data_IF_483447486304
#
_entry.id   IF_483447486304
#
_cell.length_a   1.000
_cell.length_b   1.000
_cell.length_c   1.000
_cell.angle_alpha   90.00
_cell.angle_beta   90.00
_cell.angle_gamma   90.00
#
_symmetry.space_group_name_H-M   'P 1'
#
loop_
_entity.id
_entity.type
_entity.pdbx_description
1 polymer ?
#
# COMPACT_ATOMS: atom_id res chain seq x y z
N UNK A 1 -8.48 -20.23 -0.76
CA UNK A 1 -9.85 -19.35 -1.85
C UNK A 1 -10.44 -18.47 -0.97
N UNK A 2 -9.84 -17.30 -0.31
CA UNK A 2 -10.33 -16.18 0.54
C UNK A 2 -9.38 -15.40 0.84
N UNK A 3 -9.04 -14.17 -0.49
CA UNK A 3 -7.94 -13.00 -0.25
C UNK A 3 -8.00 -12.69 -1.78
N UNK A 4 -9.32 -12.24 -2.55
CA UNK A 4 -8.74 -11.38 -3.18
C UNK A 4 -10.01 -10.15 -3.51
N UNK A 5 -11.12 -10.39 -3.15
CA UNK A 5 -12.17 -9.47 -3.33
C UNK A 5 -12.40 -8.27 -2.64
N UNK A 6 -11.73 -7.94 -1.07
CA UNK A 6 -12.19 -7.15 -0.10
C UNK A 6 -11.28 -5.61 -0.68
N UNK A 7 -10.21 -5.63 -1.18
CA UNK A 7 -9.66 -4.42 -1.06
C UNK A 7 -9.45 -3.93 -2.45
N UNK A 8 -9.96 -4.16 -3.34
CA UNK A 8 -9.99 -3.45 -5.03
C UNK A 8 -11.36 -2.37 -4.90
N UNK A 9 -12.03 -2.04 -4.07
CA UNK A 9 -13.72 -1.30 -3.99
C UNK A 9 -13.18 0.06 -3.55
N UNK A 10 -12.61 1.23 -3.39
CA UNK A 10 -12.47 2.10 -3.26
C UNK A 10 -12.07 3.40 -4.58
N UNK A 11 -12.82 3.32 -5.44
CA UNK A 11 -12.94 4.37 -6.53
C UNK A 11 -11.17 4.80 -7.61
N UNK A 12 -11.28 3.55 -8.36
CA UNK A 12 -10.60 3.87 -9.76
C UNK A 12 -10.51 5.27 -10.18
N UNK A 13 -10.24 6.15 -10.56
CA UNK A 13 -10.34 7.20 -11.31
C UNK A 13 -10.57 7.18 -13.30
N UNK A 14 -12.03 7.48 -13.58
CA UNK A 14 -12.15 6.90 -14.90
C UNK A 14 -11.17 7.14 -15.84
N UNK A 15 -9.76 7.69 -15.38
CA UNK A 15 -9.16 7.66 -16.54
C UNK A 15 -8.29 6.39 -17.08
N UNK A 16 -8.11 5.80 -15.37
CA UNK A 16 -7.31 4.20 -15.52
C UNK A 16 -7.54 3.18 -16.58
N UNK A 17 -8.93 3.18 -16.44
CA UNK A 17 -9.07 2.40 -17.72
C UNK A 17 -8.89 2.52 -19.38
N UNK A 18 -8.28 3.88 -19.83
CA UNK A 18 -7.62 3.75 -20.76
C UNK A 18 -6.14 3.77 -21.03
N UNK A 19 -6.25 3.42 -20.47
CA UNK A 19 -4.80 2.97 -19.99
C UNK A 19 -4.39 1.28 -19.42
N UNK A 20 -5.60 0.78 -19.27
CA UNK A 20 -5.55 -0.80 -18.85
C UNK A 20 -4.91 -0.62 -17.44
N UNK A 21 -5.35 -0.13 -16.73
CA UNK A 21 -4.59 0.31 -15.27
C UNK A 21 -5.33 -0.53 -14.34
N UNK A 22 -6.80 -1.20 -14.52
CA UNK A 22 -7.89 -1.59 -13.71
C UNK A 22 -6.88 -3.27 -13.03
N UNK A 23 -6.44 -3.46 -13.62
CA UNK A 23 -5.87 -5.07 -13.32
C UNK A 23 -4.13 -4.80 -12.87
N UNK A 24 -3.88 -5.99 -11.93
CA UNK A 24 -2.50 -5.95 -11.65
C UNK A 24 -1.96 -6.90 -12.83
N UNK A 25 -0.41 -6.54 -13.01
CA UNK A 25 -0.21 -7.31 -14.12
C UNK A 25 0.15 -9.21 -13.85
N UNK A 26 -0.44 -9.75 -14.29
CA UNK A 26 -0.25 -11.02 -13.58
C UNK A 26 1.53 -11.68 -13.82
N UNK A 27 2.36 -12.04 -13.19
CA UNK A 27 3.62 -12.49 -13.54
C UNK A 27 3.69 -14.01 -12.70
N UNK A 28 4.05 -14.50 -13.06
CA UNK A 28 3.89 -16.14 -12.87
C UNK A 28 5.33 -16.13 -12.50
N UNK A 29 5.00 -17.33 -11.15
CA UNK A 29 5.51 -17.47 -9.58
C UNK A 29 5.45 -16.58 -8.81
N UNK A 30 5.13 -15.11 -8.82
CA UNK A 30 4.72 -14.56 -7.83
C UNK A 30 3.45 -13.81 -7.56
N UNK A 31 2.70 -14.27 -6.43
CA UNK A 31 1.49 -13.31 -5.59
C UNK A 31 1.60 -11.82 -5.39
N UNK A 32 0.26 -11.25 -5.81
CA UNK A 32 0.57 -9.77 -5.87
C UNK A 32 0.08 -9.28 -4.29
N UNK A 33 0.71 -8.92 -3.71
CA UNK A 33 0.45 -8.63 -1.85
C UNK A 33 -0.18 -7.30 -1.86
N UNK A 34 -0.10 -6.41 -2.72
CA UNK A 34 -1.24 -4.82 -2.36
C UNK A 34 -0.13 -3.82 -3.43
N UNK A 35 -2.07 -3.04 -3.83
CA UNK A 35 -1.14 -1.81 -4.88
C UNK A 35 -1.21 -0.74 -3.62
N UNK A 36 -0.28 -0.10 -3.88
CA UNK A 36 -0.07 1.47 -3.22
C UNK A 36 -0.07 2.53 -4.50
N UNK A 37 -1.46 3.25 -3.94
CA UNK A 37 -1.29 4.73 -4.66
C UNK A 37 0.02 6.23 -4.47
N UNK A 38 -0.18 6.08 -3.24
CA UNK A 38 0.85 7.12 -2.83
C UNK A 38 2.01 6.41 -2.54
N UNK A 39 3.12 7.93 -2.73
CA UNK A 39 4.50 6.99 -2.65
C UNK A 39 5.15 7.19 -1.51
N UNK A 40 4.48 7.90 -0.45
CA UNK A 40 5.09 7.66 0.89
C UNK A 40 4.50 6.45 1.58
N UNK A 41 3.40 5.54 1.72
CA UNK A 41 3.08 4.35 2.19
C UNK A 41 3.98 3.29 1.36
N UNK A 42 3.96 3.42 -0.19
CA UNK A 42 4.76 2.53 -0.77
C UNK A 42 6.15 2.63 0.06
N UNK A 43 6.63 3.53 0.38
CA UNK A 43 8.35 3.71 0.79
C UNK A 43 8.08 2.69 2.15
N UNK A 44 7.63 3.55 3.23
CA UNK A 44 7.22 2.62 4.41
C UNK A 44 6.98 1.06 4.04
N UNK A 45 6.10 0.56 3.57
CA UNK A 45 5.94 -0.89 2.67
C UNK A 45 7.07 -1.79 2.31
N UNK A 46 7.90 -0.71 1.72
CA UNK A 46 9.50 -1.16 1.36
C UNK A 46 10.53 -1.32 2.47
N UNK A 47 10.21 -0.22 2.96
CA UNK A 47 11.45 -0.62 4.38
C UNK A 47 10.78 -1.33 5.17
N UNK A 48 9.72 -2.24 5.62
CA UNK A 48 9.17 -3.08 6.48
C UNK A 48 9.60 -4.35 5.84
N UNK A 49 9.59 -4.45 4.49
CA UNK A 49 9.27 -5.92 4.06
C UNK A 49 10.80 -6.23 3.89
N UNK A 50 11.89 -4.98 3.86
CA UNK A 50 13.30 -5.37 3.59
C UNK A 50 13.75 -5.49 5.04
N UNK A 51 13.44 -5.22 6.18
CA UNK A 51 13.59 -4.99 7.32
C UNK A 51 13.70 -6.42 7.70
N UNK A 52 12.09 -7.31 7.69
CA UNK A 52 11.49 -8.69 7.55
C UNK A 52 12.20 -9.54 6.39
N UNK A 53 13.19 -8.77 6.04
CA UNK A 53 13.87 -9.93 5.11
C UNK A 53 13.09 -10.89 3.79
N UNK A 54 12.20 -10.23 3.28
CA UNK A 54 11.13 -10.71 2.36
C UNK A 54 11.17 -9.95 1.21
N UNK A 55 11.94 -11.02 0.28
CA UNK A 55 12.39 -10.33 -1.11
C UNK A 55 10.90 -10.06 -1.72
N UNK A 56 11.15 -8.89 -2.20
CA UNK A 56 9.92 -8.12 -3.04
C UNK A 56 10.03 -7.61 -4.47
N UNK A 57 9.13 -7.85 -5.40
CA UNK A 57 9.57 -6.92 -6.75
C UNK A 57 8.17 -5.74 -6.66
N UNK A 58 9.02 -4.68 -6.97
CA UNK A 58 8.01 -3.49 -7.40
C UNK A 58 7.92 -3.64 -8.52
N UNK A 59 6.56 -3.54 -9.17
CA UNK A 59 6.19 -2.98 -10.63
C UNK A 59 4.99 -1.91 -10.71
N UNK A 60 5.29 -0.55 -11.13
CA UNK A 60 4.88 0.32 -11.41
C UNK A 60 3.48 0.14 -12.79
N UNK A 61 2.36 0.64 -12.85
CA UNK A 61 1.35 0.19 -13.42
C UNK A 61 1.75 0.98 -15.16
N UNK A 62 1.31 0.21 -16.27
CA UNK A 62 1.55 0.45 -17.90
C UNK A 62 2.71 1.80 -18.01
N UNK A 63 2.45 2.85 -18.19
CA UNK A 63 3.95 3.52 -18.35
C UNK A 63 4.43 4.20 -17.21
N UNK A 64 4.16 4.36 -16.31
CA UNK A 64 4.32 4.53 -15.05
C UNK A 64 6.11 4.92 -14.50
N UNK A 65 6.64 3.73 -14.80
CA UNK A 65 7.95 3.97 -15.13
C UNK A 65 8.75 4.79 -15.80
N UNK A 66 8.31 5.10 -16.74
CA UNK A 66 8.76 6.14 -17.87
C UNK A 66 8.39 7.28 -17.22
N UNK A 67 6.95 7.92 -16.94
CA UNK A 67 6.54 9.12 -16.21
C UNK A 67 7.16 9.14 -15.44
N UNK A 68 7.58 8.28 -14.41
CA UNK A 68 8.41 8.80 -13.24
C UNK A 68 9.23 9.52 -13.51
N UNK A 69 10.17 8.68 -14.68
CA UNK A 69 11.33 9.56 -15.08
C UNK A 69 11.20 10.79 -15.44
N UNK A 70 10.15 10.79 -16.56
CA UNK A 70 9.92 12.28 -17.15
C UNK A 70 9.59 12.90 -16.63
N UNK A 71 8.57 12.83 -15.87
CA UNK A 71 7.67 14.01 -15.27
C UNK A 71 8.43 14.29 -13.57
N UNK A 72 8.94 13.04 -13.13
CA UNK A 72 9.43 13.39 -11.86
C UNK A 72 8.37 13.23 -10.80
N UNK A 73 7.21 12.07 -10.93
CA UNK A 73 6.36 12.16 -10.30
C UNK A 73 5.66 10.96 -10.45
N UNK A 74 5.02 10.08 -9.34
CA UNK A 74 4.54 8.81 -9.82
C UNK A 74 3.01 9.14 -10.14
N UNK A 75 2.32 8.75 -11.35
CA UNK A 75 1.26 9.11 -11.39
C UNK A 75 0.07 7.75 -11.34
N UNK A 76 0.61 6.74 -11.48
CA UNK A 76 -0.24 5.09 -11.80
C UNK A 76 0.20 4.40 -10.06
N UNK A 77 -0.61 4.13 -10.21
CA UNK A 77 -0.51 2.86 -8.53
C UNK A 77 0.79 1.84 -8.94
N UNK A 78 1.21 1.36 -8.03
CA UNK A 78 2.54 0.81 -8.08
C UNK A 78 2.17 -0.64 -7.30
N UNK A 79 2.00 -1.74 -7.89
CA UNK A 79 2.15 -3.59 -7.44
C UNK A 79 3.28 -3.91 -6.72
N UNK A 80 2.70 -4.27 -5.42
CA UNK A 80 4.07 -5.14 -4.87
C UNK A 80 3.97 -6.22 -5.21
N UNK A 81 4.61 -7.34 -5.09
CA UNK A 81 4.42 -8.88 -5.86
C UNK A 81 5.56 -9.32 -4.33
N UNK A 82 5.32 -10.74 -3.86
CA UNK A 82 6.01 -11.15 -3.37
C UNK A 82 5.98 -13.13 -3.96
N UNK A 83 7.28 -13.72 -3.33
CA UNK A 83 7.09 -15.01 -3.55
C UNK A 83 5.84 -15.69 -2.67
N UNK A 84 4.77 -16.73 -3.43
CA UNK A 84 3.71 -17.30 -2.50
C UNK A 84 4.24 -18.20 -1.40
N UNK A 85 5.32 -18.54 -0.89
CA UNK A 85 5.53 -18.92 -0.20
C UNK A 85 5.78 -17.33 1.20
N UNK A 86 6.47 -17.12 0.61
CA UNK A 86 6.28 -15.60 1.85
C UNK A 86 5.26 -14.97 1.98
N UNK A 87 3.85 -14.80 1.11
CA UNK A 87 2.91 -14.14 1.73
C UNK A 87 2.13 -14.04 2.78
N UNK A 88 2.24 -15.01 3.59
CA UNK A 88 1.26 -14.83 4.86
C UNK A 88 2.18 -13.81 5.63
N UNK A 89 3.86 -13.97 5.61
CA UNK A 89 4.84 -13.21 6.65
C UNK A 89 4.37 -11.99 6.26
N UNK A 90 4.66 -12.02 4.16
CA UNK A 90 4.50 -9.93 4.24
C UNK A 90 3.10 -9.58 4.31
N UNK A 91 2.49 -10.26 4.43
CA UNK A 91 0.74 -9.56 4.77
C UNK A 91 1.03 -9.36 6.26
N UNK A 92 1.77 -10.35 7.38
CA UNK A 92 1.91 -9.79 8.94
C UNK A 92 2.62 -8.50 9.25
N UNK A 93 3.77 -8.40 8.08
CA UNK A 93 4.62 -6.96 7.98
C UNK A 93 3.77 -6.06 8.08
N UNK A 94 2.58 -6.30 7.15
CA UNK A 94 2.19 -4.69 6.58
C UNK A 94 0.72 -4.68 7.72
N UNK A 95 0.57 -4.97 8.50
CA UNK A 95 -0.29 -4.89 9.15
C UNK A 95 -0.46 -3.46 10.04
N UNK A 96 0.65 -2.78 10.57
CA UNK A 96 0.72 -1.77 10.96
C UNK A 96 0.22 -0.23 10.29
N UNK A 97 0.21 -0.69 8.49
CA UNK A 97 -0.29 0.08 7.48
C UNK A 97 -1.64 -0.16 7.38
N UNK A 98 -2.38 -1.07 7.79
CA UNK A 98 -3.79 -1.13 7.52
C UNK A 98 -4.91 -0.72 8.82
N UNK A 99 -3.91 -0.34 9.77
CA UNK A 99 -4.95 0.06 10.78
C UNK A 99 -5.50 1.93 10.78
N UNK A 100 -6.67 2.11 10.56
CA UNK A 100 -6.50 3.34 10.77
C UNK A 100 -6.16 3.85 12.00
N UNK A 101 -4.78 5.25 11.69
CA UNK A 101 -4.25 5.78 13.06
C UNK A 101 -5.66 6.26 13.76
N UNK A 102 -5.97 5.67 15.06
CA UNK A 102 -6.43 5.75 15.90
C UNK A 102 -5.93 7.10 16.52
N UNK A 103 -5.84 8.22 16.23
CA UNK A 103 -5.37 9.67 16.98
C UNK A 103 -5.99 9.59 18.59
N UNK A 104 -5.04 8.69 19.20
CA UNK A 104 -4.80 8.79 20.22
C UNK A 104 -5.16 10.15 21.04
N UNK A 105 -6.04 11.49 21.25
CA UNK A 105 -6.29 12.48 21.58
C UNK A 105 -5.77 12.20 23.47
N UNK A 106 -4.66 12.76 23.58
CA UNK A 106 -3.56 12.84 24.84
C UNK A 106 -4.80 14.02 25.59
N UNK A 107 -4.94 13.45 26.84
CA UNK A 107 -6.37 14.15 27.78
C UNK A 107 -5.81 15.87 28.25
N UNK A 108 -6.87 16.05 27.69
CA UNK A 108 -7.42 17.50 28.59
C UNK A 108 -8.38 17.47 29.83
N UNK A 109 -8.24 16.75 30.67
CA UNK A 109 -8.97 16.78 32.07
C UNK A 109 -8.39 17.80 33.33
N UNK A 110 -8.86 19.23 32.78
CA UNK A 110 -8.56 19.94 33.81
C UNK A 110 -9.82 20.08 34.70
N UNK A 111 -10.40 19.17 35.64
CA UNK A 111 -10.45 19.52 37.20
C UNK A 111 -9.88 20.79 37.98
N UNK A 112 -10.60 21.84 37.50
CA UNK A 112 -10.64 23.28 38.33
C UNK A 112 -11.34 22.62 39.56
N UNK A 113 -10.52 22.59 40.32
CA UNK A 113 -10.61 22.15 42.02
C UNK A 113 -10.38 23.89 42.49
N UNK A 114 -11.47 24.53 42.53
CA UNK A 114 -11.29 25.94 43.41
C UNK A 114 -12.88 26.48 44.61
N UNK A 115 -12.23 25.89 45.66
CA UNK A 115 -13.42 26.02 47.26
C UNK A 115 -13.97 27.36 46.58
N UNK A 116 -15.27 27.54 47.22
CA UNK A 116 -16.25 28.00 48.03
C UNK A 116 -17.35 27.57 48.41
#
# INVERSE_FOLDING_TARGET
>A
MICCEVFCLKGVPQMDYFFGLDHPAKIEDLTLLTTFSDPVSLSIAEELLSDAGIPFLKKERGAGGAVRIIAGFQLFATDLFVRPEDEDKAHDALIPLSEPAEFVSEDENDTENSEA
#
